data_IF_893110469870
#
_entry.id   IF_893110469870
#
_cell.length_a   1.000
_cell.length_b   1.000
_cell.length_c   1.000
_cell.angle_alpha   90.00
_cell.angle_beta   90.00
_cell.angle_gamma   90.00
#
_symmetry.space_group_name_H-M   'P 1'
#
loop_
_entity.id
_entity.type
_entity.pdbx_description
1 polymer ?
#
# COMPACT_ATOMS: atom_id res chain seq x y z
N UNK A 1 -47.20 7.00 19.55
CA UNK A 1 -46.24 7.49 18.01
C UNK A 1 -44.76 8.04 18.05
N UNK A 2 -44.18 8.51 19.61
CA UNK A 2 -42.97 9.01 19.72
C UNK A 2 -42.24 7.77 19.54
N UNK A 3 -42.66 6.77 20.50
CA UNK A 3 -42.14 5.53 20.61
C UNK A 3 -41.49 4.35 19.62
N UNK A 4 -42.24 4.28 18.69
CA UNK A 4 -41.90 3.73 17.01
C UNK A 4 -40.86 4.71 16.31
N UNK A 5 -40.90 5.34 16.36
CA UNK A 5 -39.71 6.60 15.65
C UNK A 5 -38.13 6.17 16.26
N UNK A 6 -38.27 6.06 17.57
CA UNK A 6 -36.96 5.24 18.47
C UNK A 6 -36.48 3.99 18.29
N UNK A 7 -37.50 2.94 18.00
CA UNK A 7 -37.44 2.18 17.48
C UNK A 7 -36.55 1.70 16.83
N UNK A 8 -37.17 2.29 15.44
CA UNK A 8 -36.45 2.53 13.71
C UNK A 8 -35.62 3.44 14.07
N UNK A 9 -34.99 3.88 14.51
CA UNK A 9 -33.64 4.62 14.86
C UNK A 9 -32.60 3.98 14.89
N UNK A 10 -32.65 3.17 16.03
CA UNK A 10 -32.00 2.10 16.66
C UNK A 10 -31.71 1.09 15.79
N UNK A 11 -32.66 0.02 15.22
CA UNK A 11 -32.46 -0.87 14.19
C UNK A 11 -31.84 -0.37 13.28
N UNK A 12 -31.42 0.65 12.52
CA UNK A 12 -30.65 1.17 11.38
C UNK A 12 -29.23 1.21 11.43
N UNK A 13 -28.70 1.70 13.06
CA UNK A 13 -27.66 1.62 13.27
C UNK A 13 -26.39 0.01 13.88
N UNK A 14 -27.51 -0.74 13.64
CA UNK A 14 -27.18 -2.30 13.46
C UNK A 14 -27.18 -2.73 12.31
N UNK A 15 -27.30 -2.45 11.04
CA UNK A 15 -26.53 -2.48 9.94
C UNK A 15 -25.04 -2.77 10.46
N UNK A 16 -24.40 -3.55 10.62
CA UNK A 16 -23.07 -4.12 10.68
C UNK A 16 -22.40 -2.94 9.23
N UNK A 17 -21.73 -2.19 9.87
CA UNK A 17 -20.41 -1.74 8.90
C UNK A 17 -19.29 -3.06 8.92
N UNK A 18 -19.87 -4.22 7.71
CA UNK A 18 -18.54 -4.85 7.34
C UNK A 18 -17.57 -3.57 7.13
N UNK A 19 -16.86 -4.10 7.83
CA UNK A 19 -15.61 -2.78 7.78
C UNK A 19 -14.90 -3.37 6.36
N UNK A 20 -14.93 -2.57 5.24
CA UNK A 20 -14.13 -2.34 4.37
C UNK A 20 -12.52 -2.34 4.83
N UNK A 21 -11.40 -3.16 4.78
CA UNK A 21 -9.92 -2.43 5.92
C UNK A 21 -10.23 -1.40 4.70
N UNK A 22 -10.56 0.26 5.32
CA UNK A 22 -10.33 0.97 4.68
C UNK A 22 -8.70 0.99 4.53
N UNK A 23 -8.45 1.36 2.91
CA UNK A 23 -6.77 1.54 2.93
C UNK A 23 -5.93 2.64 3.15
N UNK A 24 -7.04 3.62 3.44
CA UNK A 24 -6.18 4.57 3.82
C UNK A 24 -5.67 4.53 5.50
N UNK A 25 -6.59 3.80 5.96
CA UNK A 25 -6.13 3.40 7.49
C UNK A 25 -4.71 2.45 7.51
N UNK A 26 -4.30 2.11 6.44
CA UNK A 26 -3.18 1.40 6.28
C UNK A 26 -2.09 2.39 6.42
N UNK A 27 -1.16 2.82 7.48
CA UNK A 27 -0.21 3.77 7.62
C UNK A 27 0.92 2.61 7.60
N UNK A 28 2.15 2.51 6.39
CA UNK A 28 3.20 1.79 6.39
C UNK A 28 4.62 2.52 6.28
N UNK A 29 4.24 3.82 6.45
CA UNK A 29 5.07 5.36 6.59
C UNK A 29 6.29 5.47 6.98
N UNK A 30 6.28 4.53 8.53
CA UNK A 30 7.35 4.57 9.21
C UNK A 30 8.16 4.19 9.75
N UNK A 31 8.03 2.58 9.73
CA UNK A 31 8.47 1.12 9.88
C UNK A 31 8.40 -0.15 8.84
N UNK A 32 8.00 0.17 7.67
CA UNK A 32 8.03 -0.88 6.38
C UNK A 32 7.04 -2.12 6.86
N UNK A 33 6.08 -1.60 8.34
CA UNK A 33 5.44 -3.01 8.82
C UNK A 33 3.98 -2.72 9.13
N UNK A 34 2.96 -3.54 9.32
CA UNK A 34 1.59 -3.32 9.16
C UNK A 34 0.88 -4.11 10.11
N UNK A 35 0.49 -3.91 10.94
CA UNK A 35 -0.75 -5.12 11.74
C UNK A 35 -2.24 -4.45 11.62
N UNK A 36 -2.84 -6.09 11.58
CA UNK A 36 -4.53 -6.01 11.25
C UNK A 36 -5.08 -7.37 12.48
N UNK A 37 -5.69 -6.82 13.32
CA UNK A 37 -5.93 -7.50 14.51
C UNK A 37 -7.69 -7.07 14.47
N UNK A 38 -8.58 -8.43 13.83
CA UNK A 38 -9.96 -8.27 13.96
C UNK A 38 -9.99 -9.39 15.17
N UNK A 39 -11.63 -9.44 16.18
CA UNK A 39 -12.31 -9.95 16.51
C UNK A 39 -13.28 -11.49 15.83
N UNK A 40 -12.94 -12.82 15.64
CA UNK A 40 -14.01 -13.66 15.19
C UNK A 40 -14.10 -14.60 16.50
N UNK A 41 -15.04 -15.20 16.50
CA UNK A 41 -15.43 -16.30 17.42
C UNK A 41 -15.29 -17.95 16.97
N UNK A 42 -14.73 -17.98 15.74
CA UNK A 42 -14.14 -19.22 14.84
C UNK A 42 -13.26 -19.88 15.75
N UNK A 43 -12.73 -21.36 16.22
CA UNK A 43 -12.04 -22.05 16.63
C UNK A 43 -11.38 -21.36 15.87
N UNK A 44 -9.71 -21.37 16.81
CA UNK A 44 -8.54 -21.09 16.46
C UNK A 44 -8.28 -22.16 14.92
N UNK A 45 -8.18 -23.40 15.33
CA UNK A 45 -8.13 -24.31 14.50
C UNK A 45 -8.68 -23.98 12.95
N UNK A 46 -10.15 -23.85 12.94
CA UNK A 46 -11.30 -23.63 12.11
C UNK A 46 -10.57 -22.75 11.37
N UNK A 47 -10.44 -21.28 11.95
CA UNK A 47 -9.59 -20.23 11.14
C UNK A 47 -8.41 -20.33 10.41
N UNK A 48 -7.52 -21.07 10.94
CA UNK A 48 -5.71 -21.59 10.42
C UNK A 48 -5.80 -22.47 9.26
N UNK A 49 -7.18 -23.69 9.00
CA UNK A 49 -7.75 -24.36 8.09
C UNK A 49 -7.86 -23.71 6.81
N UNK A 50 -9.00 -22.75 6.87
CA UNK A 50 -9.66 -21.84 6.27
C UNK A 50 -8.54 -20.78 5.40
N UNK A 51 -7.89 -20.21 6.47
CA UNK A 51 -6.78 -19.30 5.93
C UNK A 51 -5.92 -19.95 5.15
N UNK A 52 -5.64 -21.18 5.89
CA UNK A 52 -4.54 -22.10 4.60
C UNK A 52 -4.81 -22.10 3.51
N UNK A 53 -6.17 -22.78 2.98
CA UNK A 53 -6.73 -23.13 2.13
C UNK A 53 -7.01 -21.70 1.18
N UNK A 54 -7.14 -20.97 1.53
CA UNK A 54 -6.91 -19.99 0.85
C UNK A 54 -5.90 -19.22 0.61
N UNK A 55 -4.46 -18.94 0.83
CA UNK A 55 -3.81 -19.29 0.49
C UNK A 55 -3.09 -19.50 -0.58
N UNK A 56 -3.24 -20.78 -0.33
CA UNK A 56 -3.06 -22.20 -1.42
C UNK A 56 -3.46 -21.21 -2.68
N UNK A 57 -4.65 -20.95 -2.38
CA UNK A 57 -5.59 -20.58 -4.12
C UNK A 57 -5.47 -19.52 -4.39
N UNK A 58 -4.88 -17.96 -3.32
CA UNK A 58 -4.45 -16.64 -3.80
C UNK A 58 -3.21 -16.65 -4.00
N UNK A 59 -2.55 -17.35 -3.57
CA UNK A 59 -0.89 -16.95 -3.69
C UNK A 59 -0.18 -18.06 -4.22
N UNK A 60 -0.07 -17.49 -5.67
CA UNK A 60 1.09 -18.74 -6.65
C UNK A 60 1.90 -19.35 -6.10
N UNK A 61 1.98 -20.19 -6.45
CA UNK A 61 3.51 -20.91 -5.91
C UNK A 61 3.27 -20.76 -4.25
N UNK A 62 2.26 -20.60 -3.61
CA UNK A 62 2.53 -20.45 -2.27
C UNK A 62 3.64 -21.22 -1.38
N UNK A 63 3.46 -22.77 -1.51
CA UNK A 63 4.64 -23.83 -1.14
C UNK A 63 5.22 -23.08 -0.99
N UNK A 64 6.31 -22.74 -2.28
CA UNK A 64 7.73 -22.09 -2.04
C UNK A 64 7.84 -20.88 -1.15
N UNK A 65 6.71 -19.79 -0.98
CA UNK A 65 6.66 -18.90 0.15
C UNK A 65 6.20 -19.08 1.51
N UNK A 66 6.49 -20.53 1.81
CA UNK A 66 6.03 -20.54 3.23
C UNK A 66 7.51 -20.26 4.30
N UNK A 67 7.80 -19.64 5.35
CA UNK A 67 9.05 -19.50 5.79
C UNK A 67 8.42 -20.56 7.39
N UNK A 68 7.25 -20.12 7.44
CA UNK A 68 7.27 -21.30 8.60
C UNK A 68 5.52 -21.61 9.01
N UNK A 69 5.68 -22.90 8.94
CA UNK A 69 3.76 -22.96 8.84
C UNK A 69 3.84 -23.46 10.83
N UNK A 70 3.52 -23.68 11.34
CA UNK A 70 2.62 -24.03 12.78
C UNK A 70 1.64 -24.23 12.93
N UNK A 71 1.10 -25.96 12.66
CA UNK A 71 -0.18 -26.16 12.79
C UNK A 71 -0.82 -25.99 14.31
N UNK A 72 0.26 -26.27 15.01
CA UNK A 72 -0.06 -26.33 16.32
C UNK A 72 -0.69 -25.35 17.32
N UNK A 73 0.37 -24.01 16.56
CA UNK A 73 0.50 -22.70 17.10
C UNK A 73 -0.65 -22.21 16.54
N UNK A 74 -1.43 -22.36 15.51
CA UNK A 74 -2.26 -21.95 13.90
C UNK A 74 -1.93 -20.92 13.65
N UNK A 75 -0.51 -20.40 13.18
CA UNK A 75 0.44 -19.63 12.82
C UNK A 75 0.63 -20.45 11.24
N UNK A 76 1.11 -19.46 10.29
CA UNK A 76 1.57 -18.93 8.84
C UNK A 76 2.39 -18.43 8.70
N UNK A 77 3.75 -17.92 8.65
CA UNK A 77 4.21 -17.06 8.34
C UNK A 77 5.06 -17.52 6.68
N UNK A 78 4.68 -16.16 5.83
CA UNK A 78 5.26 -16.43 4.29
C UNK A 78 5.92 -15.45 3.49
N UNK A 79 6.24 -15.34 2.66
CA UNK A 79 6.90 -14.17 1.71
C UNK A 79 6.54 -14.29 0.23
N UNK A 80 5.38 -13.63 -0.22
CA UNK A 80 4.96 -13.96 -1.56
C UNK A 80 5.18 -12.31 -2.31
N UNK A 81 5.00 -12.79 -3.42
CA UNK A 81 5.51 -11.73 -4.70
C UNK A 81 4.11 -11.60 -4.76
N UNK A 82 3.00 -10.31 -4.42
CA UNK A 82 1.94 -10.12 -5.02
C UNK A 82 1.69 -9.02 -5.96
N UNK A 83 1.42 -9.18 -7.29
CA UNK A 83 1.33 -8.41 -8.35
C UNK A 83 0.20 -7.18 -7.63
N UNK A 84 0.46 -6.07 -7.69
CA UNK A 84 -0.67 -4.81 -7.08
C UNK A 84 -0.92 -3.89 -8.42
N UNK A 85 0.27 -3.43 -9.28
CA UNK A 85 -0.22 -2.41 -10.67
C UNK A 85 0.67 -3.36 -11.57
N UNK A 86 0.22 -3.34 -12.92
CA UNK A 86 0.62 -3.42 -14.03
C UNK A 86 0.40 -2.74 -15.00
N UNK A 87 1.33 -2.02 -15.70
CA UNK A 87 1.59 -1.23 -16.44
C UNK A 87 2.15 -2.05 -17.93
N UNK A 88 1.84 -1.23 -19.05
CA UNK A 88 2.62 -1.74 -20.44
C UNK A 88 4.39 -2.34 -19.99
N UNK A 89 4.83 -1.59 -19.50
CA UNK A 89 6.45 -1.22 -19.18
C UNK A 89 6.98 -1.88 -17.94
N UNK A 90 6.18 -1.66 -17.00
CA UNK A 90 6.56 -2.06 -15.43
C UNK A 90 5.10 -3.28 -14.73
N UNK A 91 5.58 -4.36 -14.37
CA UNK A 91 4.85 -4.67 -12.87
C UNK A 91 5.39 -4.43 -11.99
N UNK A 92 4.60 -4.17 -10.78
CA UNK A 92 4.67 -4.33 -9.61
C UNK A 92 4.47 -5.25 -8.22
N UNK A 93 5.39 -5.35 -7.59
CA UNK A 93 4.69 -6.30 -6.96
C UNK A 93 5.25 -5.91 -5.18
N UNK A 94 3.82 -6.19 -4.18
CA UNK A 94 3.98 -6.15 -3.05
C UNK A 94 5.06 -7.48 -2.65
N UNK A 95 5.83 -7.42 -1.27
CA UNK A 95 6.84 -8.19 -1.40
C UNK A 95 6.88 -7.89 0.35
N UNK A 96 6.62 -8.90 1.30
CA UNK A 96 6.53 -8.39 2.69
C UNK A 96 6.65 -10.21 3.58
N UNK A 97 7.09 -10.39 4.56
CA UNK A 97 7.03 -10.93 6.03
C UNK A 97 5.42 -11.15 6.19
N UNK A 98 4.94 -12.15 5.66
CA UNK A 98 3.61 -12.08 6.53
C UNK A 98 3.32 -13.38 7.47
N UNK A 99 2.46 -12.71 8.44
CA UNK A 99 2.50 -13.54 9.63
C UNK A 99 0.74 -13.26 10.09
N UNK A 100 0.29 -14.76 9.68
CA UNK A 100 -1.40 -14.95 10.34
C UNK A 100 -1.14 -15.67 11.33
N UNK A 101 -1.64 -15.41 12.40
CA UNK A 101 -2.06 -16.06 13.57
C UNK A 101 -3.45 -15.82 13.99
N UNK A 102 -3.59 -16.96 14.47
CA UNK A 102 -5.08 -17.36 14.74
C UNK A 102 -5.34 -17.90 16.16
N UNK A 103 -6.60 -17.30 16.47
CA UNK A 103 -7.01 -17.69 17.98
C UNK A 103 -8.49 -17.82 18.27
N UNK A 104 -8.90 -18.39 19.37
CA UNK A 104 -10.37 -18.67 19.67
C UNK A 104 -11.41 -17.27 19.42
N UNK A 105 -11.23 -16.08 20.13
CA UNK A 105 -11.43 -15.08 20.14
C UNK A 105 -10.80 -14.07 19.03
N UNK A 106 -9.84 -14.22 18.34
CA UNK A 106 -9.51 -12.96 16.82
C UNK A 106 -8.31 -13.87 16.51
N UNK A 107 -8.11 -12.94 15.38
CA UNK A 107 -7.02 -13.42 14.47
C UNK A 107 -6.12 -11.63 14.29
N UNK A 108 -5.04 -12.41 13.78
CA UNK A 108 -3.93 -11.68 13.67
C UNK A 108 -3.57 -11.60 12.53
N UNK A 109 -3.02 -10.65 11.31
CA UNK A 109 -1.89 -10.38 10.32
C UNK A 109 -1.05 -9.27 10.33
N UNK A 110 0.30 -9.82 10.78
CA UNK A 110 0.77 -8.86 10.26
C UNK A 110 2.51 -9.09 8.84
N UNK A 111 2.55 -7.53 8.66
CA UNK A 111 3.29 -7.95 7.11
C UNK A 111 4.31 -7.07 7.90
N UNK A 112 5.89 -7.16 7.78
CA UNK A 112 6.89 -6.82 8.49
C UNK A 112 7.44 -6.79 6.55
N UNK A 113 8.82 -5.64 6.91
CA UNK A 113 9.43 -5.85 5.87
C UNK A 113 8.84 -5.50 4.52
N UNK A 114 8.13 -4.86 4.61
CA UNK A 114 7.04 -3.70 3.30
C UNK A 114 7.85 -3.12 2.65
N UNK A 115 8.24 -4.39 1.05
CA UNK A 115 9.31 -3.57 0.13
C UNK A 115 8.13 -4.18 -1.45
N UNK A 116 8.08 -2.77 -2.18
CA UNK A 116 8.21 -3.04 -3.53
C UNK A 116 9.01 -3.61 -4.41
N UNK A 117 8.68 -4.62 -5.30
CA UNK A 117 9.85 -4.84 -6.50
C UNK A 117 8.88 -4.63 -7.87
N UNK A 118 9.99 -4.24 -8.83
CA UNK A 118 9.89 -4.63 -10.12
C UNK A 118 10.30 -5.52 -10.51
N UNK A 119 10.23 -5.59 -11.72
CA UNK A 119 10.82 -6.77 -12.64
C UNK A 119 12.38 -6.80 -12.53
N UNK A 120 13.09 -5.31 -12.70
CA UNK A 120 14.31 -5.21 -12.39
C UNK A 120 14.67 -4.55 -11.55
N UNK A 121 14.30 -4.43 -10.59
CA UNK A 121 14.41 -3.53 -9.51
C UNK A 121 13.58 -4.23 -8.51
N UNK A 122 14.92 -4.18 -7.16
CA UNK A 122 13.72 -4.33 -5.52
C UNK A 122 14.36 -3.27 -4.74
N UNK A 123 13.22 -2.50 -4.38
CA UNK A 123 13.38 -1.39 -3.72
C UNK A 123 12.98 -1.86 -2.35
N UNK A 124 14.33 -2.10 -1.76
CA UNK A 124 14.18 -2.40 0.01
C UNK A 124 13.60 -1.01 1.08
N UNK A 125 13.20 0.30 0.05
CA UNK A 125 12.07 1.28 0.84
C UNK A 125 11.29 1.74 0.02
N UNK A 126 10.20 1.46 1.36
CA UNK A 126 9.11 2.54 0.87
C UNK A 126 9.62 3.42 1.32
N UNK A 127 10.11 4.05 -0.26
CA UNK A 127 10.44 5.50 0.87
C UNK A 127 9.34 6.24 0.41
N UNK A 128 9.52 6.90 1.51
CA UNK A 128 8.06 8.17 1.97
C UNK A 128 7.97 8.86 0.90
N UNK A 129 6.86 9.14 0.37
CA UNK A 129 6.51 10.04 -1.14
C UNK A 129 6.82 11.60 -0.93
N UNK A 130 7.78 12.18 0.15
CA UNK A 130 8.10 13.31 0.51
C UNK A 130 9.69 13.41 0.31
N UNK A 131 10.27 11.79 0.73
CA UNK A 131 11.91 11.87 1.06
C UNK A 131 12.38 11.31 -0.70
N UNK A 132 11.18 10.39 -1.44
CA UNK A 132 11.44 10.46 -3.18
C UNK A 132 11.09 12.02 -3.69
N UNK A 133 10.36 12.58 -3.12
CA UNK A 133 10.43 13.82 -3.86
C UNK A 133 11.73 14.59 -3.54
N UNK A 134 11.76 14.89 -2.51
CA UNK A 134 12.85 15.83 -1.70
C UNK A 134 14.15 15.19 -2.98
N UNK A 135 14.78 14.15 -3.02
CA UNK A 135 15.90 13.56 -3.47
C UNK A 135 15.37 13.65 -5.06
N UNK A 136 14.66 13.87 -5.86
CA UNK A 136 14.13 14.06 -7.14
C UNK A 136 13.84 15.51 -7.51
N UNK A 137 13.36 16.41 -6.76
CA UNK A 137 13.63 17.42 -6.77
C UNK A 137 14.75 18.36 -6.51
N UNK A 138 15.49 17.28 -6.01
CA UNK A 138 17.58 17.75 -5.73
C UNK A 138 17.75 17.68 -7.22
N UNK A 139 17.55 16.22 -7.64
CA UNK A 139 18.21 16.10 -9.15
C UNK A 139 17.27 17.11 -10.46
N UNK A 140 16.31 17.11 -10.36
CA UNK A 140 15.59 17.90 -11.68
C UNK A 140 16.46 19.28 -11.62
N UNK A 141 16.51 19.97 -9.58
CA UNK A 141 16.92 21.12 -10.10
C UNK A 141 18.51 20.98 -10.19
N UNK A 142 18.89 20.32 -9.95
CA UNK A 142 21.00 19.52 -10.50
C UNK A 142 20.57 19.58 -11.85
N UNK A 143 19.67 19.34 -12.64
CA UNK A 143 19.58 18.78 -13.95
C UNK A 143 19.21 20.23 -14.65
N UNK A 144 18.43 21.01 -14.48
CA UNK A 144 18.51 22.13 -14.79
C UNK A 144 19.86 23.10 -14.76
N UNK A 145 20.27 23.27 -13.82
CA UNK A 145 21.31 24.15 -13.02
C UNK A 145 22.42 23.62 -14.40
N UNK A 146 22.62 22.20 -15.21
CA UNK A 146 23.19 21.88 -16.00
C UNK A 146 23.33 22.67 -17.37
N UNK A 147 21.76 23.31 -17.53
CA UNK A 147 21.47 23.63 -19.00
C UNK A 147 22.50 25.20 -18.93
N UNK A 148 23.05 25.13 -19.76
CA UNK A 148 23.90 26.37 -20.26
C UNK A 148 22.65 27.62 -20.20
N UNK A 149 21.77 27.31 -20.72
CA UNK A 149 20.71 28.73 -21.05
C UNK A 149 20.22 28.88 -19.25
N UNK A 150 20.21 27.83 -18.77
CA UNK A 150 19.57 28.52 -16.97
C UNK A 150 21.06 29.02 -16.29
N UNK A 151 21.76 28.67 -16.62
CA UNK A 151 23.71 29.28 -16.26
C UNK A 151 23.62 30.42 -16.43
N UNK A 152 23.53 31.29 -18.07
CA UNK A 152 23.19 32.29 -18.81
C UNK A 152 22.43 33.78 -18.30
N UNK A 153 21.14 32.59 -17.98
CA UNK A 153 20.23 33.32 -17.30
C UNK A 153 20.16 33.68 -16.17
N UNK A 154 20.49 32.81 -14.89
CA UNK A 154 20.65 33.35 -13.72
C UNK A 154 21.51 33.77 -13.32
N UNK A 155 22.73 34.10 -13.97
CA UNK A 155 24.69 34.96 -13.70
C UNK A 155 23.98 36.13 -13.94
N UNK A 156 22.90 36.42 -14.85
CA UNK A 156 22.85 37.74 -15.16
C UNK A 156 22.22 39.16 -14.54
N UNK A 157 22.44 40.28 -14.25
CA UNK A 157 22.25 41.32 -12.97
C UNK A 157 20.49 41.88 -13.63
N UNK A 158 20.82 41.68 -15.29
CA UNK A 158 19.42 42.68 -15.57
C UNK A 158 19.07 41.86 -16.78
N UNK A 159 17.75 41.30 -16.60
CA UNK A 159 17.01 40.42 -17.27
C UNK A 159 16.44 41.04 -18.19
N UNK A 160 16.38 40.89 -19.79
CA UNK A 160 15.14 41.07 -20.88
C UNK A 160 13.64 40.67 -20.59
N UNK A 161 13.07 40.98 -20.83
CA UNK A 161 11.71 40.60 -20.81
C UNK A 161 11.32 39.04 -21.01
N UNK A 162 11.91 39.02 -22.46
CA UNK A 162 12.00 37.99 -22.74
C UNK A 162 13.31 36.54 -22.31
N UNK A 163 14.05 37.11 -21.65
CA UNK A 163 14.70 36.46 -20.82
C UNK A 163 14.17 36.22 -19.79
N UNK A 164 13.77 36.87 -19.01
CA UNK A 164 13.15 36.74 -17.51
C UNK A 164 11.77 35.76 -17.85
N UNK A 165 10.86 35.54 -18.92
CA UNK A 165 10.29 34.51 -19.52
C UNK A 165 10.81 33.34 -19.53
N UNK A 166 12.11 33.25 -20.37
CA UNK A 166 12.78 31.98 -20.42
C UNK A 166 12.85 31.08 -19.31
N UNK A 167 13.77 32.35 -18.54
CA UNK A 167 13.96 31.80 -16.93
C UNK A 167 13.19 31.22 -16.03
N UNK A 168 11.66 31.94 -16.25
CA UNK A 168 10.16 31.13 -15.97
C UNK A 168 9.97 30.11 -16.64
N UNK A 169 10.00 29.76 -18.13
CA UNK A 169 9.46 28.41 -18.39
C UNK A 169 10.70 27.19 -17.54
N UNK A 170 11.88 27.49 -18.00
CA UNK A 170 12.96 27.08 -17.34
C UNK A 170 12.12 26.43 -15.82
N UNK A 171 12.19 27.42 -14.95
CA UNK A 171 11.81 26.84 -13.62
C UNK A 171 10.52 26.34 -13.51
N UNK A 172 9.25 26.44 -14.37
CA UNK A 172 8.10 25.66 -14.77
C UNK A 172 8.49 24.70 -15.12
N UNK A 173 9.37 24.31 -15.70
CA UNK A 173 9.93 23.11 -16.18
C UNK A 173 9.66 22.42 -15.08
N UNK A 174 10.99 21.90 -14.28
CA UNK A 174 10.99 21.63 -13.29
C UNK A 174 10.02 21.60 -12.31
N UNK A 175 9.11 22.20 -12.19
CA UNK A 175 7.83 22.13 -10.94
C UNK A 175 7.11 21.28 -11.65
N UNK A 176 6.40 21.52 -12.84
CA UNK A 176 5.55 20.49 -13.71
C UNK A 176 6.22 18.74 -13.53
N UNK A 177 7.45 18.41 -14.01
CA UNK A 177 8.11 17.36 -14.01
C UNK A 177 7.78 17.22 -11.99
N UNK A 178 8.25 17.55 -11.19
CA UNK A 178 7.82 17.42 -9.74
C UNK A 178 6.75 17.06 -9.67
N UNK A 179 5.84 18.09 -9.64
CA UNK A 179 4.09 17.25 -9.65
C UNK A 179 4.24 16.42 -10.34
N UNK A 180 3.92 15.78 -11.47
CA UNK A 180 3.97 14.49 -12.31
C UNK A 180 4.83 13.38 -11.73
N UNK A 181 5.77 13.71 -10.63
CA UNK A 181 6.59 12.61 -9.95
C UNK A 181 6.17 12.36 -8.55
N UNK A 182 5.61 13.36 -7.92
CA UNK A 182 4.70 12.88 -6.80
C UNK A 182 3.39 12.39 -6.88
N UNK A 183 2.48 12.73 -8.59
CA UNK A 183 1.26 12.64 -8.43
C UNK A 183 1.76 10.53 -8.68
N UNK A 184 2.89 10.47 -9.34
CA UNK A 184 2.82 8.93 -9.86
C UNK A 184 3.26 7.91 -8.51
N UNK A 185 4.06 8.79 -7.49
CA UNK A 185 4.60 8.12 -6.63
C UNK A 185 3.50 7.74 -5.43
N UNK A 186 2.84 9.08 -5.27
CA UNK A 186 1.13 8.64 -4.74
C UNK A 186 0.70 7.55 -5.08
N UNK A 187 0.31 7.63 -6.00
CA UNK A 187 -0.39 6.39 -6.96
C UNK A 187 -0.03 4.91 -6.51
N UNK A 188 1.23 4.96 -6.80
CA UNK A 188 1.77 3.93 -6.74
C UNK A 188 2.07 3.36 -5.00
N UNK A 189 2.13 4.32 -4.03
CA UNK A 189 1.16 3.79 -2.28
C UNK A 189 0.06 3.70 -2.38
N UNK A 190 -0.72 4.80 -2.70
CA UNK A 190 -2.65 4.18 -2.77
C UNK A 190 -2.33 2.57 -3.30
N UNK A 191 -1.81 2.35 -4.52
CA UNK A 191 -2.09 0.93 -4.69
C UNK A 191 -1.51 -0.19 -4.15
N UNK A 192 -0.32 0.19 -4.00
CA UNK A 192 0.17 -0.93 -2.73
C UNK A 192 -0.67 -0.87 -1.15
N UNK A 193 -1.56 -0.09 -0.81
CA UNK A 193 -2.03 0.02 0.16
C UNK A 193 -2.95 -0.80 0.19
N UNK A 194 -3.77 -0.41 -1.21
CA UNK A 194 -5.13 -1.38 -1.81
C UNK A 194 -4.99 -2.71 -1.94
N UNK A 195 -3.41 -2.81 -2.27
CA UNK A 195 -3.14 -4.37 -2.39
C UNK A 195 -2.90 -5.26 -1.20
N UNK A 196 -2.76 -4.70 -0.26
CA UNK A 196 -2.80 -4.69 1.30
C UNK A 196 -3.62 -5.49 2.29
N UNK A 197 -4.79 -4.16 2.01
CA UNK A 197 -6.45 -4.32 2.13
C UNK A 197 -6.77 -5.74 1.52
N UNK A 198 -6.95 -5.46 -0.02
CA UNK A 198 -7.58 -6.97 -0.54
C UNK A 198 -6.77 -8.10 0.33
N UNK A 199 -5.18 -8.19 0.34
CA UNK A 199 -5.00 -9.41 1.06
C UNK A 199 -5.77 -9.71 2.61
N UNK A 200 -5.79 -9.08 3.76
CA UNK A 200 -6.76 -8.66 4.68
C UNK A 200 -7.74 -9.10 4.34
N UNK A 201 -8.66 -8.23 3.36
CA UNK A 201 -10.16 -8.64 2.98
C UNK A 201 -10.25 -10.21 2.80
N UNK A 202 -9.82 -10.58 1.99
CA UNK A 202 -9.38 -11.91 1.63
C UNK A 202 -8.90 -13.15 2.69
N UNK A 203 -8.42 -12.87 3.59
CA UNK A 203 -8.01 -13.48 4.52
C UNK A 203 -9.41 -13.62 5.64
N UNK A 204 -9.75 -12.34 5.90
CA UNK A 204 -10.96 -12.10 6.76
C UNK A 204 -12.21 -12.79 5.64
N UNK A 205 -12.78 -12.63 4.82
CA UNK A 205 -13.83 -13.79 3.96
C UNK A 205 -13.48 -14.99 4.07
N UNK A 206 -12.34 -15.57 4.27
CA UNK A 206 -11.76 -16.64 4.83
C UNK A 206 -12.26 -17.14 6.00
N UNK A 207 -11.60 -16.63 6.88
CA UNK A 207 -11.67 -17.04 8.48
C UNK A 207 -13.62 -16.65 8.27
N UNK A 208 -14.41 -15.87 8.01
CA UNK A 208 -15.81 -15.52 8.63
C UNK A 208 -16.57 -16.74 7.63
N UNK A 209 -15.50 -17.57 6.13
CA UNK A 209 -16.27 -18.48 5.67
C UNK A 209 -18.10 -18.08 4.44
N UNK A 210 -17.90 -18.87 4.13
CA UNK A 210 -19.48 -18.80 2.95
C UNK A 210 -20.36 -19.07 3.97
N UNK A 211 -21.40 -18.06 4.48
CA UNK A 211 -22.47 -18.33 4.90
C UNK A 211 -23.37 -19.99 4.47
N UNK A 212 -23.49 -20.57 4.59
CA UNK A 212 -24.16 -21.44 3.88
C UNK A 212 -25.58 -20.85 4.22
N UNK A 213 -26.11 -20.58 2.72
CA UNK A 213 -27.78 -20.33 1.99
C UNK A 213 -28.26 -21.58 2.24
#
# INVERSE_FOLDING_TARGET
MKTLLTTIMFLVFWTTVYGQVAYENIDIKTNNNYQYVATNNTPANEKYSRVRKWLEEYIPDFKNTIIVDYPQAFQVEFRPEIEYDKSETNTHYLVANICVECRDDKFEVKLKEINRKTLTSTCNYLTLPNKIYKTRQYNANEEIKQFDRYKELSSKKNLTSDETKALKELKRYANVTKEKIIEKEMKQYTDLQKAIARLIEGIEKAIKGKKRK
#
